data_IF_074560927567
#
_entry.id   IF_074560927567
#
_cell.length_a   1.000
_cell.length_b   1.000
_cell.length_c   1.000
_cell.angle_alpha   90.00
_cell.angle_beta   90.00
_cell.angle_gamma   90.00
#
_symmetry.space_group_name_H-M   'P 1'
#
loop_
_entity.id
_entity.type
_entity.pdbx_description
1 polymer ?
#
# COMPACT_ATOMS: atom_id res chain seq x y z
N UNK A 1 7.83 10.98 31.18
CA UNK A 1 6.74 12.03 30.93
C UNK A 1 6.58 12.38 29.65
N UNK A 2 5.55 11.72 29.12
CA UNK A 2 5.05 11.94 27.66
C UNK A 2 4.72 13.68 27.06
N UNK A 3 6.02 14.00 26.78
CA UNK A 3 5.60 15.46 25.71
C UNK A 3 5.00 14.56 24.26
N UNK A 4 3.65 15.09 24.62
CA UNK A 4 2.47 14.93 23.26
C UNK A 4 2.69 15.98 23.35
N UNK A 5 3.24 17.02 22.73
CA UNK A 5 2.85 18.32 21.74
C UNK A 5 2.96 17.37 20.11
N UNK A 6 1.57 18.04 19.69
CA UNK A 6 1.20 17.94 18.48
C UNK A 6 2.52 18.26 17.71
N UNK A 7 3.32 17.45 17.39
CA UNK A 7 4.33 17.73 16.43
C UNK A 7 4.14 17.60 14.89
N UNK A 8 3.41 18.79 14.24
CA UNK A 8 2.94 18.90 12.88
C UNK A 8 4.64 19.07 11.84
N UNK A 9 4.63 17.70 11.31
CA UNK A 9 5.62 17.27 10.40
C UNK A 9 5.91 17.98 9.28
N UNK A 10 5.04 19.00 9.42
CA UNK A 10 5.37 20.44 8.02
C UNK A 10 5.86 21.49 8.76
N UNK A 11 6.12 21.62 10.22
CA UNK A 11 6.40 22.48 10.84
C UNK A 11 8.15 23.04 10.32
N UNK A 12 9.15 21.73 10.21
CA UNK A 12 10.71 22.27 10.19
C UNK A 12 10.96 22.34 8.38
N UNK A 13 9.75 21.97 7.60
CA UNK A 13 9.81 22.60 6.09
C UNK A 13 9.68 24.06 5.70
N UNK A 14 9.63 25.00 7.20
CA UNK A 14 9.08 25.97 6.99
C UNK A 14 10.41 26.74 7.99
N UNK A 15 11.54 25.84 8.05
CA UNK A 15 12.93 26.29 8.65
C UNK A 15 12.58 26.77 10.11
N UNK A 16 10.72 26.55 10.92
CA UNK A 16 10.52 26.96 11.98
C UNK A 16 11.07 25.90 12.99
N UNK A 17 11.74 26.00 13.96
CA UNK A 17 12.27 24.90 15.23
C UNK A 17 11.99 25.53 16.53
N UNK A 18 11.47 24.73 17.50
CA UNK A 18 11.30 24.91 18.75
C UNK A 18 12.38 25.85 19.02
N UNK A 19 12.67 26.85 20.20
CA UNK A 19 13.55 27.20 20.45
C UNK A 19 14.24 26.56 21.42
N UNK A 20 13.74 25.44 22.05
CA UNK A 20 13.79 24.37 22.70
C UNK A 20 14.96 23.61 23.10
N UNK A 21 14.58 23.59 21.51
CA UNK A 21 15.14 22.37 20.71
C UNK A 21 17.03 23.78 20.59
N UNK A 22 17.55 23.51 21.73
CA UNK A 22 18.82 23.99 21.70
C UNK A 22 19.94 23.53 20.57
N UNK A 23 20.41 23.88 20.04
CA UNK A 23 21.22 23.85 19.06
C UNK A 23 22.30 23.28 18.64
N UNK A 24 22.57 21.89 19.56
CA UNK A 24 23.35 21.39 20.22
C UNK A 24 23.32 19.80 19.70
N UNK A 25 22.50 19.30 19.19
CA UNK A 25 22.17 17.98 18.62
C UNK A 25 22.15 17.98 17.20
N UNK A 26 22.96 17.67 16.58
CA UNK A 26 23.12 17.86 15.05
C UNK A 26 21.83 16.64 14.47
N UNK A 27 22.05 15.96 15.03
CA UNK A 27 21.12 14.45 15.10
C UNK A 27 19.62 14.57 15.02
N UNK A 28 19.19 15.41 15.90
CA UNK A 28 18.13 15.45 15.92
C UNK A 28 17.09 16.48 14.88
N UNK A 29 18.03 17.02 14.47
CA UNK A 29 17.58 18.20 13.46
C UNK A 29 17.67 17.36 12.52
N UNK A 30 18.72 16.70 12.00
CA UNK A 30 18.68 15.37 10.97
C UNK A 30 17.22 14.82 10.93
N UNK A 31 17.06 14.00 11.93
CA UNK A 31 15.95 13.14 12.32
C UNK A 31 14.77 14.30 11.79
N UNK A 32 14.83 15.55 12.63
CA UNK A 32 12.95 16.05 12.18
C UNK A 32 13.07 16.38 10.51
N UNK A 33 14.21 16.63 9.47
CA UNK A 33 14.33 16.98 8.22
C UNK A 33 13.91 14.94 7.39
N UNK A 34 14.46 14.23 8.06
CA UNK A 34 14.33 13.08 7.84
C UNK A 34 12.73 12.50 7.90
N UNK A 35 11.90 13.16 8.87
CA UNK A 35 10.82 12.71 8.90
C UNK A 35 9.89 13.61 8.55
N UNK A 36 10.54 15.21 8.03
CA UNK A 36 9.49 15.76 6.57
C UNK A 36 10.09 15.77 5.33
N UNK A 37 11.15 15.11 5.20
CA UNK A 37 11.32 14.40 3.34
C UNK A 37 10.20 13.58 3.50
N UNK A 38 10.37 12.10 4.47
CA UNK A 38 9.25 11.39 4.43
C UNK A 38 8.14 11.40 4.12
N UNK A 39 7.52 11.96 5.09
CA UNK A 39 5.84 12.79 4.87
C UNK A 39 5.87 13.80 3.58
N UNK A 40 6.56 14.34 3.42
CA UNK A 40 6.81 14.96 1.77
C UNK A 40 6.51 13.63 0.60
N UNK A 41 7.50 13.04 0.64
CA UNK A 41 7.08 11.69 -0.21
C UNK A 41 6.07 10.86 -0.15
N UNK A 42 5.22 10.76 1.23
CA UNK A 42 4.20 10.17 1.65
C UNK A 42 2.77 11.19 0.70
N UNK A 43 2.53 12.08 1.05
CA UNK A 43 1.84 13.63 0.74
C UNK A 43 2.33 13.43 -1.33
N UNK A 44 3.06 13.28 -1.49
CA UNK A 44 3.74 13.01 -2.69
C UNK A 44 2.91 11.78 -3.76
N UNK A 45 3.12 10.94 -2.71
CA UNK A 45 2.34 9.62 -3.07
C UNK A 45 1.07 9.72 -2.99
N UNK A 46 0.79 9.90 -2.43
CA UNK A 46 -1.02 10.60 -2.16
C UNK A 46 -1.50 11.23 -3.19
N UNK A 47 -0.94 11.27 -4.29
CA UNK A 47 -1.54 12.58 -5.30
C UNK A 47 -1.23 11.02 -6.77
N UNK A 48 -0.45 10.46 -6.93
CA UNK A 48 -1.01 9.27 -8.17
C UNK A 48 -2.41 8.93 -7.17
N UNK A 49 -3.46 8.96 -7.89
CA UNK A 49 -4.23 8.23 -7.66
C UNK A 49 -3.75 6.66 -7.35
N UNK A 50 -4.09 6.21 -5.69
CA UNK A 50 -3.29 4.99 -5.51
C UNK A 50 -4.64 3.81 -5.79
N UNK A 51 -3.71 3.43 -7.02
CA UNK A 51 -4.90 2.67 -7.92
C UNK A 51 -6.26 1.53 -7.21
N UNK A 52 -7.20 1.72 -6.87
CA UNK A 52 -8.31 1.24 -6.32
C UNK A 52 -7.83 -0.17 -6.29
N UNK A 53 -8.38 -0.90 -5.21
CA UNK A 53 -8.15 -2.51 -4.66
C UNK A 53 -8.70 -3.30 -6.34
N UNK A 54 -9.92 -2.31 -7.21
CA UNK A 54 -10.23 -2.95 -8.70
C UNK A 54 -9.44 -2.67 -9.37
N UNK A 55 -9.11 -1.50 -9.53
CA UNK A 55 -7.41 -1.28 -10.69
C UNK A 55 -6.91 -2.24 -10.08
N UNK A 56 -6.17 -2.65 -9.47
CA UNK A 56 -4.54 -3.59 -9.32
C UNK A 56 -5.25 -4.87 -9.87
N UNK A 57 -6.43 -4.71 -9.46
CA UNK A 57 -7.02 -6.76 -9.77
C UNK A 57 -6.97 -6.71 -11.36
N UNK A 58 -7.49 -5.55 -11.97
CA UNK A 58 -7.66 -5.59 -13.41
C UNK A 58 -6.08 -5.74 -14.23
N UNK A 59 -5.44 -4.80 -13.21
CA UNK A 59 -4.22 -5.29 -13.88
C UNK A 59 -3.62 -6.98 -13.71
N UNK A 60 -3.31 -7.64 -12.75
CA UNK A 60 -3.17 -8.83 -12.64
C UNK A 60 -3.96 -9.71 -13.39
N UNK A 61 -5.23 -9.31 -13.94
CA UNK A 61 -5.79 -9.80 -14.74
C UNK A 61 -5.27 -10.14 -16.04
N UNK A 62 -4.96 -8.82 -16.54
CA UNK A 62 -4.72 -8.96 -17.57
C UNK A 62 -2.62 -9.57 -17.59
N UNK A 63 -1.77 -9.43 -16.89
CA UNK A 63 -0.84 -10.22 -16.68
C UNK A 63 -1.00 -11.52 -16.57
N UNK A 64 -1.97 -12.19 -15.91
CA UNK A 64 -2.38 -13.70 -15.96
C UNK A 64 -2.68 -14.10 -17.01
N UNK A 65 -3.89 -13.28 -17.93
CA UNK A 65 -4.01 -13.95 -19.07
C UNK A 65 -3.03 -13.90 -20.17
N UNK A 66 -1.93 -12.88 -20.14
CA UNK A 66 -1.18 -12.76 -21.08
C UNK A 66 -0.09 -14.18 -20.77
N UNK A 67 0.55 -14.30 -19.50
CA UNK A 67 1.22 -15.31 -18.97
C UNK A 67 0.61 -16.59 -19.16
N UNK A 68 -0.92 -16.82 -19.12
CA UNK A 68 -1.44 -18.21 -19.63
C UNK A 68 -1.14 -18.36 -21.18
N UNK A 69 -1.79 -17.10 -22.21
CA UNK A 69 -1.43 -17.58 -23.62
C UNK A 69 -0.02 -17.82 -23.95
N UNK A 70 1.23 -17.43 -23.05
CA UNK A 70 1.97 -17.65 -23.51
C UNK A 70 2.79 -19.22 -22.84
N UNK A 71 2.05 -19.91 -21.85
CA UNK A 71 2.27 -20.59 -21.70
C UNK A 71 2.00 -21.65 -22.09
N UNK A 72 0.50 -21.80 -22.29
CA UNK A 72 0.17 -22.69 -22.69
C UNK A 72 0.68 -22.94 -24.35
N UNK A 73 1.14 -22.14 -25.11
CA UNK A 73 1.79 -21.86 -26.18
C UNK A 73 2.90 -22.92 -26.01
N UNK A 74 3.97 -22.79 -25.18
CA UNK A 74 5.27 -23.04 -24.84
C UNK A 74 4.96 -24.43 -24.06
N UNK A 75 3.96 -25.06 -23.65
CA UNK A 75 3.67 -26.73 -22.88
C UNK A 75 4.19 -26.11 -21.09
N UNK A 76 4.21 -24.73 -21.15
CA UNK A 76 5.04 -24.50 -19.64
C UNK A 76 3.60 -24.75 -18.74
N UNK A 77 2.44 -25.32 -18.39
CA UNK A 77 1.28 -25.02 -17.74
C UNK A 77 2.21 -25.07 -16.15
N UNK A 78 2.45 -26.39 -15.85
CA UNK A 78 2.53 -26.73 -14.78
C UNK A 78 3.72 -25.28 -14.22
N UNK A 79 4.56 -24.75 -14.20
CA UNK A 79 5.38 -23.84 -13.99
C UNK A 79 4.53 -22.80 -13.73
N UNK A 80 3.88 -22.25 -14.63
CA UNK A 80 2.76 -21.55 -14.63
C UNK A 80 1.78 -21.47 -13.34
N UNK A 81 1.05 -22.62 -12.80
CA UNK A 81 0.24 -22.67 -12.36
C UNK A 81 0.70 -22.73 -10.47
N UNK A 82 2.04 -23.32 -10.30
CA UNK A 82 2.70 -23.12 -9.37
C UNK A 82 3.37 -21.84 -9.34
N UNK A 83 3.25 -20.79 -10.16
CA UNK A 83 3.75 -19.14 -9.62
C UNK A 83 2.20 -18.66 -9.39
N UNK A 84 1.72 -18.52 -10.23
CA UNK A 84 0.21 -18.08 -9.74
C UNK A 84 -0.56 -18.91 -8.55
N UNK A 85 -0.79 -20.16 -8.51
CA UNK A 85 -1.42 -20.54 -7.71
C UNK A 85 -2.14 -19.38 -6.07
N UNK A 86 -1.37 -18.63 -5.65
CA UNK A 86 -1.11 -17.86 -4.13
C UNK A 86 -1.94 -16.70 -4.94
N UNK A 87 -1.36 -15.90 -5.96
CA UNK A 87 -1.79 -14.84 -6.23
C UNK A 87 -3.54 -14.93 -6.46
N UNK A 88 -3.50 -15.93 -7.78
CA UNK A 88 -5.09 -16.46 -8.05
C UNK A 88 -6.04 -16.46 -6.67
N UNK A 89 -5.66 -17.26 -6.20
CA UNK A 89 -6.76 -17.48 -4.35
C UNK A 89 -6.67 -15.91 -4.07
N UNK A 90 -6.00 -15.44 -3.99
CA UNK A 90 -5.90 -13.84 -3.07
C UNK A 90 -6.99 -12.87 -3.86
N UNK A 91 -6.86 -13.22 -5.26
CA UNK A 91 -6.94 -12.04 -6.44
C UNK A 91 -8.72 -12.45 -6.78
N UNK A 92 -9.25 -13.77 -6.24
CA UNK A 92 -10.65 -14.33 -6.31
C UNK A 92 -11.30 -14.07 -4.62
N UNK A 93 -10.79 -13.94 -3.88
CA UNK A 93 -10.76 -13.70 -2.53
C UNK A 93 -11.32 -12.12 -2.75
N UNK A 94 -10.13 -11.02 -3.01
CA UNK A 94 -10.69 -10.07 -2.91
C UNK A 94 -11.99 -9.57 -3.89
N UNK A 95 -11.80 -10.02 -5.44
CA UNK A 95 -13.04 -9.83 -5.82
C UNK A 95 -14.05 -10.61 -5.27
N UNK A 96 -14.44 -11.70 -4.09
CA UNK A 96 -15.56 -11.75 -3.62
C UNK A 96 -16.08 -11.18 -2.52
N UNK A 97 -15.14 -10.43 -1.61
CA UNK A 97 -15.35 -9.30 -1.08
C UNK A 97 -15.91 -8.23 -1.58
N UNK A 98 -15.25 -7.58 -2.41
CA UNK A 98 -15.45 -6.24 -3.30
C UNK A 98 -17.35 -6.55 -3.71
N UNK A 99 -17.60 -7.90 -3.82
CA UNK A 99 -19.15 -8.28 -4.18
C UNK A 99 -19.80 -7.78 -2.95
N UNK A 100 -19.21 -8.94 -2.11
CA UNK A 100 -20.58 -8.83 -0.81
C UNK A 100 -20.50 -7.22 -0.31
N UNK A 101 -19.20 -6.64 -0.26
CA UNK A 101 -19.14 -5.00 0.52
C UNK A 101 -20.32 -4.17 -0.74
N UNK A 102 -20.00 -4.52 -2.06
CA UNK A 102 -21.23 -3.40 -3.03
C UNK A 102 -23.14 -4.33 -2.86
N UNK A 103 -22.92 -5.28 -2.36
CA UNK A 103 -24.54 -5.68 -2.52
C UNK A 103 -24.64 -6.22 -1.08
N UNK A 104 -24.00 -5.63 0.16
CA UNK A 104 -24.13 -5.46 1.64
C UNK A 104 -24.61 -6.95 1.83
N UNK A 105 -24.15 -8.52 1.29
CA UNK A 105 -24.11 -9.98 1.48
C UNK A 105 -23.20 -10.22 2.51
N UNK A 106 -24.53 -10.58 3.72
CA UNK A 106 -23.82 -11.10 4.45
C UNK A 106 -23.31 -12.62 4.69
N UNK A 107 -22.16 -13.21 4.95
CA UNK A 107 -21.97 -14.89 5.39
C UNK A 107 -22.87 -15.46 5.95
N UNK A 108 -23.82 -16.35 5.59
CA UNK A 108 -24.38 -17.18 6.65
C UNK A 108 -24.07 -18.24 7.36
N UNK A 109 -22.57 -18.59 6.51
CA UNK A 109 -21.98 -19.63 7.76
C UNK A 109 -21.62 -18.84 9.05
N UNK A 110 -22.80 -18.93 10.48
CA UNK A 110 -21.84 -18.51 11.59
C UNK A 110 -20.74 -19.74 12.24
N UNK A 111 -19.79 -19.01 12.24
CA UNK A 111 -18.58 -19.69 13.36
C UNK A 111 -19.29 -20.52 14.46
N UNK A 112 -19.63 -21.31 14.30
CA UNK A 112 -19.71 -22.58 15.50
C UNK A 112 -18.29 -23.05 16.13
#
# INVERSE_FOLDING_TARGET
>A
MSFSASFDPAIPLLGIYPKEFKLANKKEICTLMFIAAQFTIAKTWNQPKCPSTIDWIKKLWDMYSLEYYTTVRNNEIQSFATKWRNLEHIMLSEISQSQRDKYHMFSLIGDD
#
